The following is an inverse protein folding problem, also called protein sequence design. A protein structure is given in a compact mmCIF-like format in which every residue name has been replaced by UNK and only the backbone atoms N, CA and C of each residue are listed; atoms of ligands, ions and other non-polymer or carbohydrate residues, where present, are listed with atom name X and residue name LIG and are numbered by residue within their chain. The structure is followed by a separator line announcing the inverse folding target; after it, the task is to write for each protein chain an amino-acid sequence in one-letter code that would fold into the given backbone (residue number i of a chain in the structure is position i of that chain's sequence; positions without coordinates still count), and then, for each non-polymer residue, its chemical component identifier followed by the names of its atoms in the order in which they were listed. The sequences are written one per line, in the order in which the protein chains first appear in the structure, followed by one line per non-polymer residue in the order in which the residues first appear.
data_IF_725311970926
#
_entry.id   IF_725311970926
#
_cell.length_a   1.000
_cell.length_b   1.000
_cell.length_c   1.000
_cell.angle_alpha   90.00
_cell.angle_beta   90.00
_cell.angle_gamma   90.00
#
_symmetry.space_group_name_H-M   'P 1'
#
loop_
_entity.id
_entity.type
_entity.pdbx_description
1 polymer ?
#
# COMPACT_ATOMS: atom_id res chain seq x y z
N UNK A 1 17.17 18.15 -33.18
CA UNK A 1 17.14 19.75 -33.54
C UNK A 1 16.55 20.58 -32.61
N UNK A 2 16.42 20.86 -31.26
CA UNK A 2 15.79 22.00 -30.65
C UNK A 2 16.44 23.09 -30.73
N UNK A 3 15.69 23.76 -31.81
CA UNK A 3 16.59 25.62 -31.61
C UNK A 3 15.52 25.83 -31.06
N UNK A 4 16.33 26.88 -30.17
CA UNK A 4 15.90 28.03 -28.85
C UNK A 4 15.36 29.10 -30.01
N UNK A 5 14.10 29.43 -29.33
CA UNK A 5 14.05 30.82 -30.00
C UNK A 5 13.80 32.27 -28.61
N UNK A 6 14.44 33.35 -28.89
CA UNK A 6 14.47 33.59 -28.20
C UNK A 6 13.12 34.55 -27.34
N UNK A 7 12.58 34.28 -26.36
CA UNK A 7 11.48 35.28 -25.83
C UNK A 7 10.60 34.15 -25.26
N UNK A 8 11.01 33.18 -24.94
CA UNK A 8 9.95 31.75 -24.87
C UNK A 8 10.33 31.26 -23.59
N UNK A 9 9.33 31.35 -22.48
CA UNK A 9 9.49 30.67 -21.17
C UNK A 9 8.82 29.48 -21.13
N UNK A 10 9.62 28.35 -21.34
CA UNK A 10 8.99 26.55 -21.27
C UNK A 10 8.77 26.17 -19.83
N UNK A 11 7.25 25.71 -18.99
CA UNK A 11 6.82 25.47 -18.42
C UNK A 11 6.99 23.67 -18.60
N UNK A 12 7.98 23.02 -17.87
CA UNK A 12 7.68 21.83 -17.40
C UNK A 12 7.31 20.46 -18.45
N UNK A 13 7.06 20.95 -19.54
CA UNK A 13 6.45 19.91 -20.60
C UNK A 13 7.29 19.92 -21.72
N UNK A 14 8.13 18.58 -21.96
CA UNK A 14 9.01 18.75 -23.33
C UNK A 14 7.40 17.70 -23.79
N UNK A 15 7.41 17.91 -25.16
CA UNK A 15 6.25 17.34 -26.03
C UNK A 15 6.53 16.74 -27.03
N UNK A 16 6.82 15.68 -26.97
CA UNK A 16 7.61 14.85 -28.54
C UNK A 16 6.55 14.24 -29.13
N UNK A 17 6.26 14.36 -30.39
CA UNK A 17 5.47 14.13 -31.67
C UNK A 17 6.46 12.89 -32.38
N UNK A 18 6.33 12.06 -32.54
CA UNK A 18 6.56 11.42 -33.70
C UNK A 18 5.69 10.69 -34.72
N UNK A 19 6.22 11.83 -36.04
CA UNK A 19 5.57 11.68 -37.12
C UNK A 19 6.38 10.52 -38.36
N UNK A 20 5.59 10.12 -38.45
CA UNK A 20 5.37 8.81 -39.68
C UNK A 20 6.58 9.57 -41.05
N UNK A 21 7.46 8.92 -41.34
CA UNK A 21 8.23 9.54 -42.70
C UNK A 21 7.33 8.62 -43.26
N UNK A 22 6.42 7.96 -43.74
CA UNK A 22 5.69 7.53 -45.13
C UNK A 22 4.22 8.20 -44.80
N UNK A 23 3.24 8.45 -45.76
CA UNK A 23 2.19 8.59 -45.97
C UNK A 23 1.28 7.26 -45.32
N UNK A 24 0.46 7.20 -44.57
CA UNK A 24 -0.46 6.06 -44.41
C UNK A 24 0.49 4.49 -43.93
N UNK A 25 0.76 5.23 -42.78
CA UNK A 25 2.04 4.42 -41.94
C UNK A 25 0.89 2.95 -41.25
N UNK A 26 1.10 1.94 -41.54
CA UNK A 26 0.54 0.40 -40.88
C UNK A 26 1.14 0.18 -39.57
N UNK A 27 0.38 -0.64 -38.28
CA UNK A 27 1.09 -0.60 -37.61
C UNK A 27 2.61 -1.58 -37.59
N UNK A 28 2.76 -2.72 -38.26
CA UNK A 28 4.06 -3.00 -38.97
C UNK A 28 5.30 -2.44 -39.06
N UNK A 29 4.93 -0.61 -39.48
CA UNK A 29 6.29 -0.22 -39.57
C UNK A 29 6.23 0.69 -38.04
N UNK A 30 5.39 0.76 -37.39
CA UNK A 30 5.56 1.14 -35.95
C UNK A 30 7.09 0.79 -35.42
N UNK A 31 8.54 2.15 -34.96
CA UNK A 31 9.50 1.07 -34.20
C UNK A 31 9.06 0.87 -32.99
N UNK A 32 9.57 -0.10 -32.21
CA UNK A 32 9.92 -0.35 -31.19
C UNK A 32 10.70 0.74 -30.43
N UNK A 33 10.05 1.61 -29.82
CA UNK A 33 10.62 2.45 -28.96
C UNK A 33 11.30 2.11 -27.81
N UNK A 34 12.57 1.93 -26.88
CA UNK A 34 12.69 1.52 -25.92
C UNK A 34 12.75 2.35 -25.25
N UNK A 35 13.44 3.53 -25.25
CA UNK A 35 13.20 4.80 -24.45
C UNK A 35 13.42 6.25 -24.95
N UNK A 36 13.57 7.30 -24.11
CA UNK A 36 13.77 8.25 -25.59
C UNK A 36 14.70 8.98 -24.15
N UNK A 37 16.22 9.33 -24.49
CA UNK A 37 16.31 10.20 -23.86
C UNK A 37 16.49 11.81 -24.28
N UNK A 38 16.64 12.61 -23.60
CA UNK A 38 17.36 14.02 -23.45
C UNK A 38 17.70 14.92 -22.82
N UNK A 39 19.00 14.82 -23.68
CA UNK A 39 20.58 15.75 -23.50
C UNK A 39 19.87 17.69 -23.40
N UNK A 40 20.24 17.63 -22.30
CA UNK A 40 20.25 19.42 -22.87
C UNK A 40 21.79 20.15 -22.81
N UNK A 41 22.19 20.62 -23.75
CA UNK A 41 23.26 21.19 -24.69
C UNK A 41 23.94 22.35 -23.41
N UNK A 42 22.95 23.04 -22.87
CA UNK A 42 23.37 24.09 -21.90
C UNK A 42 23.83 23.68 -21.12
N UNK A 43 24.36 22.40 -20.51
CA UNK A 43 24.88 21.53 -19.40
C UNK A 43 26.16 20.94 -19.75
N UNK A 44 26.87 22.07 -20.05
CA UNK A 44 28.58 21.65 -20.32
C UNK A 44 29.43 20.41 -19.03
N UNK A 45 28.31 20.27 -18.27
CA UNK A 45 28.83 18.97 -18.06
C UNK A 45 28.02 18.09 -18.39
N UNK A 46 27.96 16.97 -19.09
CA UNK A 46 27.06 15.80 -19.05
C UNK A 46 27.67 15.34 -17.42
N UNK A 47 26.06 14.74 -17.11
CA UNK A 47 26.06 13.90 -16.48
C UNK A 47 26.50 12.93 -16.76
N UNK A 48 28.09 12.32 -16.90
CA UNK A 48 28.04 10.92 -16.76
C UNK A 48 27.58 10.76 -15.14
N UNK A 49 26.63 9.59 -15.90
CA UNK A 49 25.91 8.86 -14.42
C UNK A 49 26.84 7.78 -14.28
N UNK A 50 27.99 7.92 -13.73
CA UNK A 50 28.76 7.85 -12.65
C UNK A 50 28.33 8.27 -11.76
N UNK A 51 27.47 7.81 -10.72
CA UNK A 51 26.88 7.70 -9.31
C UNK A 51 28.16 7.94 -8.80
N UNK A 52 29.10 8.95 -8.32
CA UNK A 52 30.27 8.71 -7.59
C UNK A 52 30.17 7.76 -6.88
N UNK A 53 30.32 7.04 -6.11
CA UNK A 53 30.39 5.47 -5.52
C UNK A 53 30.71 6.27 -4.07
N UNK A 54 29.93 7.01 -3.74
CA UNK A 54 30.41 7.58 -2.42
C UNK A 54 29.80 6.54 -1.50
N UNK A 55 31.14 5.85 -0.61
CA UNK A 55 30.95 4.87 0.44
C UNK A 55 31.82 5.46 1.41
N UNK A 56 30.87 5.94 2.69
CA UNK A 56 30.99 6.47 3.55
C UNK A 56 31.16 5.46 4.92
N UNK A 57 32.31 5.55 5.85
CA UNK A 57 32.88 4.86 6.85
C UNK A 57 32.06 5.17 7.66
N UNK A 58 31.49 3.92 8.56
CA UNK A 58 30.13 4.15 9.68
C UNK A 58 30.35 5.38 10.51
N UNK A 59 32.21 5.77 11.25
CA UNK A 59 32.15 6.74 11.78
C UNK A 59 31.68 8.44 11.55
N UNK A 60 31.95 8.04 9.85
CA UNK A 60 31.66 9.50 9.59
C UNK A 60 29.96 9.62 8.97
N UNK A 61 29.73 8.63 8.75
CA UNK A 61 28.16 8.61 8.42
C UNK A 61 27.49 8.75 9.95
N UNK A 62 27.94 8.40 11.05
CA UNK A 62 27.08 9.03 12.48
C UNK A 62 27.51 10.14 12.91
N UNK A 63 28.52 11.04 12.56
CA UNK A 63 28.96 12.03 12.60
C UNK A 63 28.28 13.55 11.54
N UNK A 64 27.69 12.90 10.11
CA UNK A 64 27.20 13.79 9.24
C UNK A 64 25.81 13.42 9.50
N UNK A 65 25.27 12.54 10.43
CA UNK A 65 23.72 12.29 11.09
C UNK A 65 23.41 13.85 11.53
N UNK A 66 24.26 13.08 13.17
CA UNK A 66 23.96 14.05 13.87
C UNK A 66 24.41 15.66 13.65
N UNK A 67 25.18 16.00 12.74
CA UNK A 67 25.47 17.62 12.62
C UNK A 67 24.17 17.76 11.34
N UNK A 68 23.56 16.34 10.64
CA UNK A 68 22.55 16.88 9.69
C UNK A 68 20.95 17.78 10.80
N UNK A 69 20.96 16.41 11.86
CA UNK A 69 20.06 16.58 12.59
C UNK A 69 20.21 17.97 13.40
N UNK A 70 21.64 18.26 13.93
CA UNK A 70 21.53 20.01 14.07
C UNK A 70 21.24 21.07 13.98
N UNK A 71 21.67 20.95 12.19
CA UNK A 71 21.07 22.02 11.02
C UNK A 71 19.69 21.47 11.22
N UNK A 72 19.04 20.84 11.12
CA UNK A 72 17.87 20.82 10.99
C UNK A 72 17.31 21.69 12.24
N UNK A 73 17.55 21.46 13.39
CA UNK A 73 16.94 22.09 14.83
C UNK A 73 17.47 23.45 14.92
N UNK A 74 18.91 24.14 13.94
CA UNK A 74 18.65 25.07 13.82
C UNK A 74 18.33 25.93 12.87
N UNK A 75 17.30 25.18 12.16
CA UNK A 75 16.54 25.78 10.97
C UNK A 75 17.06 26.20 10.20
N UNK A 76 18.70 25.48 9.49
CA UNK A 76 19.05 25.74 8.44
C UNK A 76 19.02 24.15 7.74
N UNK A 77 17.78 24.36 6.77
CA UNK A 77 16.93 22.99 5.96
C UNK A 77 17.94 22.68 4.84
N UNK A 78 18.57 23.50 4.41
CA UNK A 78 19.63 23.07 3.28
C UNK A 78 20.52 22.73 3.48
N UNK A 79 21.59 23.33 4.61
CA UNK A 79 22.44 22.40 5.44
C UNK A 79 22.72 21.25 5.46
N UNK A 80 21.16 20.89 6.22
CA UNK A 80 20.58 19.26 7.06
C UNK A 80 20.54 18.46 5.81
N UNK A 81 19.42 19.24 4.51
CA UNK A 81 19.08 18.29 3.61
C UNK A 81 20.81 17.20 2.75
N UNK A 82 21.55 18.42 2.64
CA UNK A 82 22.45 18.50 2.03
C UNK A 82 23.21 17.07 2.45
N UNK A 83 23.52 17.01 3.55
CA UNK A 83 24.32 15.93 4.77
C UNK A 83 23.12 14.67 4.55
N UNK A 84 21.75 15.04 4.77
CA UNK A 84 21.31 13.58 5.02
C UNK A 84 21.04 12.99 3.60
N UNK A 85 21.32 13.62 2.41
CA UNK A 85 21.59 13.38 0.95
C UNK A 85 22.89 12.19 0.70
N UNK A 86 23.83 13.07 1.86
CA UNK A 86 24.96 12.38 1.39
C UNK A 86 25.09 11.20 2.12
N UNK A 87 24.55 11.11 3.29
CA UNK A 87 24.42 9.96 3.89
C UNK A 87 22.98 8.45 2.97
N UNK A 88 22.04 9.44 2.24
CA UNK A 88 21.48 8.37 1.96
C UNK A 88 22.15 7.60 0.92
N UNK A 89 22.83 8.22 0.09
CA UNK A 89 24.07 7.75 -0.90
C UNK A 89 24.80 6.97 -0.24
N UNK A 90 25.43 7.19 0.44
CA UNK A 90 26.80 6.55 0.67
C UNK A 90 27.02 5.62 2.06
N UNK A 91 25.70 6.02 2.95
CA UNK A 91 26.31 4.89 4.33
C UNK A 91 25.87 3.46 3.40
N UNK A 92 26.61 2.79 4.13
CA UNK A 92 27.20 1.39 3.98
C UNK A 92 25.77 0.35 4.42
N UNK A 93 25.33 1.31 6.08
CA UNK A 93 24.19 0.55 6.94
C UNK A 93 22.71 0.95 6.64
N UNK A 94 21.58 0.22 6.15
CA UNK A 94 20.36 -0.09 5.72
C UNK A 94 20.02 1.34 6.85
N UNK A 95 19.95 0.98 8.24
CA UNK A 95 19.99 2.04 9.35
C UNK A 95 20.08 3.25 9.42
N UNK A 96 21.28 3.45 8.51
CA UNK A 96 21.71 5.00 8.76
C UNK A 96 20.91 5.51 8.30
N UNK A 97 20.92 5.11 6.37
CA UNK A 97 20.08 5.67 5.08
C UNK A 97 18.41 5.72 6.25
N UNK A 98 17.79 5.00 6.60
CA UNK A 98 16.52 5.04 7.54
C UNK A 98 16.34 6.32 8.18
N UNK A 99 17.17 6.50 8.62
CA UNK A 99 17.29 7.68 9.85
C UNK A 99 17.95 9.38 9.02
N UNK A 100 18.48 9.14 7.84
CA UNK A 100 18.75 10.28 6.72
C UNK A 100 16.83 10.73 6.46
N UNK A 101 16.53 9.25 5.68
CA UNK A 101 15.05 9.36 5.27
C UNK A 101 14.09 10.28 6.08
N UNK A 102 14.20 9.81 7.76
CA UNK A 102 13.32 10.22 8.40
C UNK A 102 13.92 11.47 8.52
N UNK A 103 14.79 12.01 8.77
CA UNK A 103 15.36 13.60 8.82
C UNK A 103 14.56 14.18 7.84
N UNK A 104 14.51 13.77 6.22
CA UNK A 104 14.18 14.40 4.94
C UNK A 104 12.82 14.23 5.45
N UNK A 105 12.20 13.51 5.91
CA UNK A 105 10.17 13.27 6.08
C UNK A 105 10.21 14.54 6.74
N UNK A 106 10.72 14.92 8.36
CA UNK A 106 10.59 15.97 9.04
C UNK A 106 10.74 17.12 8.24
N UNK A 107 11.25 17.47 7.33
CA UNK A 107 11.78 18.62 6.79
C UNK A 107 10.59 18.71 5.58
N UNK A 108 10.49 17.83 4.41
CA UNK A 108 9.53 17.76 3.37
C UNK A 108 10.13 18.70 2.27
N UNK A 109 11.20 18.77 1.96
CA UNK A 109 11.69 19.47 0.69
C UNK A 109 11.37 18.87 -0.77
N UNK A 110 11.04 19.87 -1.75
CA UNK A 110 10.79 19.28 -2.79
C UNK A 110 12.90 18.92 -3.16
N UNK A 111 13.66 19.76 -2.97
CA UNK A 111 15.07 19.46 -3.09
C UNK A 111 15.45 17.58 -2.90
N UNK A 112 14.56 17.10 -2.43
CA UNK A 112 14.67 15.70 -1.83
C UNK A 112 14.48 14.75 -2.48
N UNK A 113 13.74 14.96 -3.91
CA UNK A 113 13.15 14.35 -4.63
C UNK A 113 14.02 13.34 -6.08
N UNK A 114 15.07 14.47 -6.21
CA UNK A 114 15.97 13.93 -6.94
C UNK A 114 16.65 12.79 -5.98
N UNK A 115 17.29 12.89 -4.59
CA UNK A 115 17.89 11.87 -3.66
C UNK A 115 16.74 10.70 -3.40
N UNK A 116 15.92 10.58 -3.59
CA UNK A 116 14.92 9.47 -3.86
C UNK A 116 14.78 8.97 -4.54
N UNK A 117 14.81 9.39 -5.91
CA UNK A 117 14.14 9.12 -7.01
C UNK A 117 14.20 7.35 -7.28
N UNK A 118 14.95 7.03 -7.14
CA UNK A 118 15.82 5.42 -7.07
C UNK A 118 14.59 4.46 -5.98
N UNK A 119 13.74 5.22 -5.57
CA UNK A 119 13.23 4.67 -4.32
C UNK A 119 11.55 4.54 -4.99
N UNK A 120 11.68 6.08 -5.80
CA UNK A 120 10.30 5.92 -5.83
C UNK A 120 9.90 6.02 -7.86
N UNK A 121 10.78 5.33 -8.21
CA UNK A 121 10.50 4.62 -9.76
C UNK A 121 9.91 3.16 -9.78
N UNK A 122 8.74 2.79 -10.62
CA UNK A 122 8.63 1.60 -11.14
C UNK A 122 9.25 1.15 -12.18
N UNK A 123 10.25 0.60 -12.23
CA UNK A 123 11.21 0.06 -13.08
C UNK A 123 10.73 -1.04 -13.80
N UNK A 124 10.62 -1.38 -15.34
CA UNK A 124 10.37 -2.82 -15.31
C UNK A 124 11.69 -3.71 -15.13
N UNK A 125 11.22 -4.58 -15.13
CA UNK A 125 12.56 -5.49 -14.76
C UNK A 125 13.46 -5.96 -16.11
N UNK A 126 13.89 -5.26 -17.15
CA UNK A 126 14.34 -5.27 -17.96
C UNK A 126 15.75 -5.24 -17.78
N UNK A 127 16.35 -5.28 -17.18
CA UNK A 127 17.61 -5.15 -16.65
C UNK A 127 18.24 -6.32 -15.97
N UNK A 128 19.08 -7.16 -16.36
CA UNK A 128 19.73 -8.38 -15.72
C UNK A 128 20.76 -8.28 -14.88
N UNK A 129 20.97 -7.41 -14.15
CA UNK A 129 21.28 -6.84 -12.94
C UNK A 129 21.18 -6.05 -11.83
N UNK A 130 19.57 -5.89 -12.23
CA UNK A 130 18.78 -4.60 -11.23
C UNK A 130 18.19 -5.29 -10.39
N UNK A 131 18.79 -5.25 -8.86
CA UNK A 131 18.45 -5.46 -7.38
C UNK A 131 17.34 -4.64 -7.00
N UNK A 132 16.17 -4.96 -6.94
CA UNK A 132 15.15 -4.03 -6.31
C UNK A 132 15.92 -4.07 -4.88
N UNK A 133 15.03 -2.47 -4.89
CA UNK A 133 15.53 -1.70 -3.39
C UNK A 133 14.95 -2.73 -2.49
N UNK A 134 15.89 -2.39 -1.16
CA UNK A 134 15.16 -3.08 0.32
C UNK A 134 14.25 -1.97 0.37
N UNK A 135 12.74 -3.37 0.77
CA UNK A 135 11.21 -2.40 0.34
C UNK A 135 11.21 -1.82 1.88
N UNK A 136 11.92 -1.46 2.56
CA UNK A 136 11.57 -0.82 3.74
C UNK A 136 12.65 0.83 3.50
N UNK A 137 13.65 0.73 2.39
CA UNK A 137 14.17 1.95 2.16
C UNK A 137 12.48 2.83 1.09
N UNK A 138 12.36 1.63 -0.09
CA UNK A 138 11.26 1.97 -0.48
C UNK A 138 9.90 2.52 0.05
N UNK A 139 9.49 2.13 1.46
CA UNK A 139 8.63 2.64 2.36
C UNK A 139 8.57 3.83 2.84
N UNK A 140 9.93 3.84 3.14
CA UNK A 140 10.47 5.08 4.07
C UNK A 140 11.00 6.63 3.50
N UNK A 141 11.36 5.86 1.16
CA UNK A 141 11.18 7.33 0.50
C UNK A 141 10.20 7.39 -0.20
N UNK A 142 9.10 6.83 0.04
CA UNK A 142 7.99 7.07 0.04
C UNK A 142 7.01 8.18 1.02
N UNK A 143 7.64 8.02 2.14
CA UNK A 143 7.15 9.13 3.14
C UNK A 143 7.42 9.71 2.84
N UNK A 144 8.82 10.09 2.25
CA UNK A 144 9.28 11.21 2.39
C UNK A 144 8.80 12.19 1.10
N UNK A 145 8.25 10.84 0.06
CA UNK A 145 7.35 11.66 -1.27
C UNK A 145 6.16 12.38 -0.68
N UNK A 146 5.36 11.58 0.27
CA UNK A 146 4.27 11.63 0.81
C UNK A 146 3.93 13.07 1.70
N UNK A 147 5.64 12.91 2.10
CA UNK A 147 5.51 14.43 2.99
C UNK A 147 5.34 15.32 2.26
N UNK A 148 6.54 15.59 0.99
CA UNK A 148 6.32 16.72 0.21
C UNK A 148 5.15 17.36 -0.42
N UNK A 149 4.40 15.80 -1.21
CA UNK A 149 3.10 16.48 -1.64
C UNK A 149 2.28 17.30 -0.68
N UNK A 150 2.09 16.65 0.57
CA UNK A 150 1.50 17.37 1.48
C UNK A 150 1.88 18.80 1.81
N UNK A 151 3.02 19.35 1.61
CA UNK A 151 3.34 20.88 2.31
C UNK A 151 3.79 21.62 0.88
N UNK A 152 3.06 21.01 -0.64
CA UNK A 152 3.01 21.75 -1.59
C UNK A 152 2.23 23.14 -1.72
N UNK A 153 2.57 24.03 -1.83
CA UNK A 153 1.89 25.57 -1.84
C UNK A 153 0.46 25.00 -2.96
N UNK A 154 -0.82 25.65 -2.50
CA UNK A 154 -1.53 25.31 -3.08
C UNK A 154 -2.24 25.74 -4.69
N UNK A 155 -0.92 26.60 -5.20
CA UNK A 155 -0.57 26.97 -6.72
C UNK A 155 -0.58 25.33 -7.36
N UNK A 156 0.47 24.28 -6.44
CA UNK A 156 0.78 23.48 -7.07
C UNK A 156 0.25 22.15 -6.66
N UNK A 157 -1.07 22.08 -6.34
CA UNK A 157 -2.27 21.00 -5.72
C UNK A 157 -2.18 19.99 -6.95
N UNK A 158 -1.92 20.28 -8.06
CA UNK A 158 -2.27 19.01 -9.39
C UNK A 158 -1.31 18.52 -9.67
N UNK A 159 -0.10 18.83 -8.94
CA UNK A 159 1.09 18.22 -8.82
C UNK A 159 1.47 17.41 -7.07
N UNK A 160 0.78 17.95 -6.36
CA UNK A 160 0.41 17.49 -5.18
C UNK A 160 -0.25 16.19 -5.49
N UNK A 161 -1.48 16.10 -5.92
CA UNK A 161 -2.57 15.09 -6.41
C UNK A 161 -1.75 14.02 -7.08
N UNK A 162 -0.68 14.04 -8.36
CA UNK A 162 -0.03 13.14 -8.78
C UNK A 162 0.84 12.55 -8.47
N UNK A 163 1.49 13.33 -7.14
CA UNK A 163 2.38 12.47 -6.09
C UNK A 163 1.39 11.59 -5.20
N UNK A 164 0.53 11.61 -4.87
CA UNK A 164 0.09 10.72 -4.06
C UNK A 164 -0.56 9.96 -4.21
N UNK A 165 -1.22 9.49 -5.60
CA UNK A 165 -1.66 8.56 -6.52
C UNK A 165 -0.45 7.90 -6.38
N UNK A 166 0.53 8.34 -7.04
CA UNK A 166 1.86 7.57 -7.29
C UNK A 166 2.38 6.85 -6.64
N UNK A 167 2.28 7.80 -5.08
CA UNK A 167 2.58 7.20 -3.90
C UNK A 167 1.78 5.86 -3.15
N UNK A 168 0.70 5.93 -3.51
CA UNK A 168 -0.10 4.65 -3.29
C UNK A 168 0.23 3.63 -4.00
N UNK A 169 0.85 3.78 -5.37
CA UNK A 169 1.11 2.83 -6.56
C UNK A 169 2.63 2.26 -6.28
N UNK A 170 3.25 2.77 -5.83
CA UNK A 170 4.78 2.21 -5.18
C UNK A 170 4.97 1.68 -4.12
N UNK A 171 3.42 1.43 -3.24
CA UNK A 171 3.81 0.16 -1.89
C UNK A 171 2.45 -0.35 -1.51
N UNK A 172 2.61 -1.80 -1.03
CA UNK A 172 1.81 -2.00 0.00
C UNK A 172 1.60 -1.92 1.35
N UNK A 173 2.42 -0.72 1.97
CA UNK A 173 2.39 -0.44 2.90
C UNK A 173 1.02 0.30 3.24
N UNK A 174 0.25 -0.17 4.31
CA UNK A 174 -1.47 0.04 4.30
C UNK A 174 -1.06 1.28 5.09
N UNK A 175 -0.15 1.83 6.07
CA UNK A 175 -0.19 2.96 6.44
C UNK A 175 0.12 4.13 5.32
N UNK A 176 1.04 4.34 4.56
CA UNK A 176 1.60 4.87 3.50
C UNK A 176 0.44 4.78 2.37
N UNK A 177 -0.25 3.79 2.21
CA UNK A 177 -1.60 4.13 1.56
C UNK A 177 -2.17 4.77 2.21
N UNK A 178 -2.94 5.05 3.48
CA UNK A 178 -3.50 5.79 4.02
C UNK A 178 -3.08 7.26 3.90
N UNK A 179 -1.78 7.27 4.16
CA UNK A 179 -1.09 9.24 4.40
C UNK A 179 -1.48 9.42 2.95
N UNK A 180 -1.04 8.61 2.25
CA UNK A 180 -1.42 9.14 1.00
C UNK A 180 -3.17 9.42 0.57
N UNK A 181 -3.64 8.63 0.28
CA UNK A 181 -4.97 8.82 0.96
C UNK A 181 -5.53 10.13 1.56
N UNK A 182 -5.28 10.61 2.96
CA UNK A 182 -5.84 11.45 3.93
C UNK A 182 -5.23 12.73 3.19
N UNK A 183 -3.78 12.68 2.50
CA UNK A 183 -3.34 13.73 1.63
C UNK A 183 -4.32 14.28 0.63
N UNK A 184 -4.94 13.48 0.04
CA UNK A 184 -5.96 13.67 -1.12
C UNK A 184 -7.03 14.25 -0.78
N UNK A 185 -7.81 13.36 0.20
CA UNK A 185 -8.99 14.25 1.12
C UNK A 185 -8.70 15.89 1.92
N UNK A 186 -7.96 15.90 2.18
CA UNK A 186 -7.50 16.94 2.66
C UNK A 186 -7.06 18.02 1.44
N UNK A 187 -6.94 17.30 0.28
CA UNK A 187 -6.90 18.23 -0.88
C UNK A 187 -8.48 18.65 -1.65
N UNK A 188 -9.33 18.31 -1.14
CA UNK A 188 -10.44 17.94 -1.12
C UNK A 188 -10.78 17.17 -2.91
N UNK A 189 -9.80 15.66 -3.30
CA UNK A 189 -9.99 15.19 -4.20
C UNK A 189 -10.15 13.70 -3.40
N UNK A 190 -10.64 12.73 -4.22
CA UNK A 190 -11.14 11.16 -3.79
C UNK A 190 -9.81 10.85 -5.22
N UNK A 191 -9.36 9.51 -4.50
CA UNK A 191 -8.20 9.03 -5.33
C UNK A 191 -8.49 8.63 -6.74
N UNK A 192 -7.66 8.49 -7.77
CA UNK A 192 -8.05 8.04 -9.18
C UNK A 192 -8.63 6.65 -9.77
N UNK A 193 -7.87 6.70 -10.56
CA UNK A 193 -8.76 4.60 -10.95
C UNK A 193 -7.42 3.76 -10.65
N UNK A 194 -6.29 4.50 -10.35
CA UNK A 194 -5.20 3.43 -9.68
C UNK A 194 -5.67 2.69 -8.31
N UNK A 195 -6.86 3.35 -7.32
CA UNK A 195 -7.67 2.59 -6.78
C UNK A 195 -8.43 1.66 -6.79
N UNK A 196 -9.11 1.73 -8.10
CA UNK A 196 -9.99 0.48 -8.51
C UNK A 196 -9.29 -0.93 -8.73
N UNK A 197 -7.97 -0.39 -9.24
CA UNK A 197 -7.22 -1.36 -10.01
C UNK A 197 -6.35 -1.99 -8.85
N UNK A 198 -6.11 -1.39 -7.56
CA UNK A 198 -5.73 -1.95 -6.22
C UNK A 198 -7.06 -2.47 -5.09
N UNK A 199 -8.04 -2.66 -5.33
CA UNK A 199 -9.06 -3.16 -4.92
C UNK A 199 -9.38 -2.60 -3.62
N UNK A 200 -8.58 -1.14 -3.43
CA UNK A 200 -8.65 -0.74 -2.18
C UNK A 200 -10.40 0.21 -1.77
N UNK A 201 -11.02 0.05 -0.90
CA UNK A 201 -12.28 0.15 -0.44
C UNK A 201 -11.93 1.17 1.12
N UNK A 202 -12.41 2.24 1.03
CA UNK A 202 -12.51 3.20 2.48
C UNK A 202 -13.71 3.65 2.93
N UNK A 203 -13.41 3.30 4.54
CA UNK A 203 -14.50 2.77 5.31
C UNK A 203 -14.04 3.20 6.79
N UNK A 204 -14.83 3.69 8.06
CA UNK A 204 -14.51 4.04 9.39
C UNK A 204 -14.07 2.83 9.89
N UNK A 205 -13.58 1.57 9.47
CA UNK A 205 -12.83 0.35 10.13
C UNK A 205 -11.96 0.88 9.62
N UNK A 206 -10.99 1.61 8.10
CA UNK A 206 -9.86 1.57 8.19
C UNK A 206 -8.54 2.20 8.76
N UNK A 207 -7.58 1.13 9.30
CA UNK A 207 -6.65 1.42 10.18
C UNK A 207 -6.45 1.23 11.91
N UNK A 208 -8.30 0.65 12.05
CA UNK A 208 -8.77 0.61 13.37
C UNK A 208 -7.77 -0.89 13.71
N UNK A 209 -8.02 -0.81 15.26
CA UNK A 209 -6.96 -1.88 16.02
C UNK A 209 -7.96 -3.07 15.64
N UNK A 210 -7.63 -4.35 15.20
CA UNK A 210 -8.66 -5.56 15.25
C UNK A 210 -8.21 -6.54 16.59
N UNK A 211 -8.99 -6.70 17.61
CA UNK A 211 -8.64 -7.74 18.68
C UNK A 211 -9.56 -8.97 17.79
N UNK A 212 -8.34 -9.85 17.63
CA UNK A 212 -9.05 -11.26 17.46
C UNK A 212 -8.85 -12.43 18.64
N UNK A 213 -9.95 -13.33 18.92
CA UNK A 213 -9.81 -14.40 19.79
C UNK A 213 -9.42 -15.45 18.94
N UNK A 214 -9.19 -15.89 17.67
CA UNK A 214 -8.17 -16.61 17.16
C UNK A 214 -7.31 -16.62 16.98
N UNK A 215 -6.31 -16.80 16.39
CA UNK A 215 -4.86 -16.41 15.88
C UNK A 215 -5.32 -16.00 14.07
N UNK A 216 -4.87 -15.66 13.65
CA UNK A 216 -5.24 -15.90 11.89
C UNK A 216 -3.38 -16.69 11.67
N UNK A 217 -3.26 -17.52 10.71
CA UNK A 217 -2.30 -18.07 10.29
C UNK A 217 -0.89 -17.50 10.11
N UNK A 218 0.18 -17.98 10.74
CA UNK A 218 1.57 -17.16 10.64
C UNK A 218 2.23 -18.48 10.61
N UNK A 219 3.76 -18.37 10.66
CA UNK A 219 4.93 -18.97 10.17
C UNK A 219 4.69 -19.93 12.27
N UNK A 220 4.62 -19.08 12.85
CA UNK A 220 4.72 -19.60 13.97
C UNK A 220 3.63 -20.43 14.64
N UNK A 221 2.01 -20.05 14.25
CA UNK A 221 1.19 -20.62 14.27
C UNK A 221 0.74 -22.27 14.31
N UNK A 222 1.57 -22.97 13.01
CA UNK A 222 1.29 -23.48 11.96
C UNK A 222 2.83 -24.49 12.31
N UNK A 223 2.96 -25.44 13.06
CA UNK A 223 3.84 -26.34 13.29
C UNK A 223 4.28 -27.45 12.35
N UNK A 224 3.06 -27.87 11.30
CA UNK A 224 2.83 -28.48 10.84
C UNK A 224 2.63 -28.28 8.87
N UNK A 225 2.20 -27.47 9.04
CA UNK A 225 1.29 -26.44 7.48
C UNK A 225 2.81 -25.16 7.47
N UNK A 226 3.32 -25.41 5.58
CA UNK A 226 4.00 -24.50 5.18
C UNK A 226 3.82 -23.44 5.09
N UNK A 227 2.20 -23.59 5.15
CA UNK A 227 1.26 -22.12 4.23
C UNK A 227 1.25 -21.17 5.35
N UNK A 228 1.25 -19.96 5.31
CA UNK A 228 0.96 -19.13 5.86
C UNK A 228 0.26 -18.03 5.49
N UNK A 229 -1.02 -17.61 5.73
CA UNK A 229 -2.03 -16.67 4.94
C UNK A 229 -2.05 -15.33 6.11
N UNK A 230 -1.18 -14.60 6.25
CA UNK A 230 -1.03 -13.14 7.08
C UNK A 230 -1.39 -12.40 6.67
N UNK A 231 -1.89 -12.23 5.45
CA UNK A 231 -2.42 -10.87 4.51
C UNK A 231 -1.58 -9.64 4.99
N UNK A 232 -2.23 -8.39 5.29
CA UNK A 232 -1.68 -7.24 6.06
C UNK A 232 -1.28 -7.06 7.14
N UNK A 233 -1.20 -8.64 8.33
CA UNK A 233 -1.44 -9.07 9.49
C UNK A 233 -2.44 -8.58 10.46
N UNK A 234 -1.77 -8.01 11.39
CA UNK A 234 -2.63 -7.66 12.62
C UNK A 234 -3.67 -5.82 12.22
N UNK A 235 -3.59 -5.57 10.80
CA UNK A 235 -4.30 -4.67 10.25
C UNK A 235 -4.99 -5.41 8.78
N UNK A 236 -4.88 -6.15 8.60
CA UNK A 236 -5.15 -6.84 7.05
C UNK A 236 -6.53 -7.16 7.09
N UNK A 237 -7.84 -7.13 8.27
CA UNK A 237 -9.42 -6.62 8.18
C UNK A 237 -9.30 -5.39 8.13
N UNK A 238 -8.63 -4.40 8.30
CA UNK A 238 -9.00 -2.96 8.34
C UNK A 238 -8.02 -2.25 7.68
N UNK A 239 -6.91 -3.11 6.74
CA UNK A 239 -6.50 -2.23 5.75
C UNK A 239 -6.78 -2.04 4.58
N UNK A 240 -8.49 -1.82 4.15
CA UNK A 240 -8.69 -1.05 3.14
C UNK A 240 -8.91 -2.14 1.81
N UNK A 241 -8.06 -2.87 1.93
CA UNK A 241 -7.95 -4.13 0.46
C UNK A 241 -8.59 -5.29 -0.02
N UNK A 242 -9.45 -5.62 -0.74
CA UNK A 242 -10.06 -6.43 -1.45
C UNK A 242 -9.29 -7.72 -1.45
N UNK A 243 -10.00 -8.69 -0.78
CA UNK A 243 -9.16 -9.51 -1.55
C UNK A 243 -10.06 -10.24 -3.70
N UNK A 244 -9.39 -10.57 -4.21
CA UNK A 244 -9.71 -10.97 -5.15
C UNK A 244 -10.07 -12.39 -5.35
N UNK A 245 -10.61 -12.88 -6.72
CA UNK A 245 -10.43 -14.40 -7.12
C UNK A 245 -9.28 -15.17 -6.96
N UNK A 246 -7.99 -14.59 -6.86
CA UNK A 246 -6.99 -15.45 -6.78
C UNK A 246 -6.79 -15.36 -4.83
N UNK A 247 -6.45 -16.33 -4.56
CA UNK A 247 -6.27 -16.53 -3.20
C UNK A 247 -4.86 -16.32 -2.58
N UNK A 248 -4.13 -16.52 -3.72
CA UNK A 248 -2.43 -15.83 -3.39
C UNK A 248 -2.23 -14.46 -3.83
N UNK A 249 -3.45 -13.59 -3.84
CA UNK A 249 -2.94 -12.05 -4.53
C UNK A 249 -2.55 -11.50 -3.11
N UNK A 250 -2.54 -11.95 -1.83
CA UNK A 250 -2.02 -11.61 -0.41
C UNK A 250 -2.97 -10.82 0.23
N UNK A 251 -4.22 -10.65 0.12
CA UNK A 251 -5.02 -10.06 0.62
C UNK A 251 -6.01 -10.76 1.44
N UNK A 252 -5.83 -12.19 1.37
CA UNK A 252 -6.96 -13.04 2.24
C UNK A 252 -6.06 -13.58 3.68
N UNK A 253 -6.63 -12.58 4.97
CA UNK A 253 -6.15 -13.75 5.70
C UNK A 253 -7.06 -14.98 6.48
N UNK A 254 -6.21 -15.71 6.70
CA UNK A 254 -6.38 -17.27 7.28
C UNK A 254 -6.43 -18.02 8.36
N UNK A 255 -7.31 -18.44 8.62
CA UNK A 255 -7.92 -19.04 9.72
C UNK A 255 -7.76 -20.77 9.66
N UNK A 256 -6.80 -21.39 10.23
CA UNK A 256 -6.95 -23.04 9.93
C UNK A 256 -7.73 -23.81 10.69
N UNK A 257 -8.50 -23.90 10.62
CA UNK A 257 -9.68 -24.86 11.60
C UNK A 257 -10.48 -24.33 12.57
N UNK A 258 -10.35 -22.94 12.80
CA UNK A 258 -10.73 -22.04 14.07
C UNK A 258 -11.69 -21.25 12.86
N UNK A 259 -12.42 -20.56 13.75
CA UNK A 259 -13.51 -19.67 13.72
C UNK A 259 -12.99 -18.48 13.33
N UNK A 260 -13.58 -17.21 12.73
CA UNK A 260 -13.50 -15.52 12.81
C UNK A 260 -14.15 -15.29 13.97
N UNK A 261 -13.61 -14.14 15.07
CA UNK A 261 -13.81 -13.91 15.57
C UNK A 261 -13.13 -12.15 16.35
N UNK A 262 -13.43 -11.50 15.68
CA UNK A 262 -12.68 -10.24 15.23
C UNK A 262 -13.19 -9.22 15.72
N UNK A 263 -12.86 -8.10 16.70
CA UNK A 263 -13.36 -6.99 17.60
C UNK A 263 -12.44 -6.07 16.73
N UNK A 264 -13.06 -5.08 16.22
CA UNK A 264 -13.10 -3.57 15.93
C UNK A 264 -13.32 -2.33 16.49
N UNK A 265 -11.94 -1.51 17.42
CA UNK A 265 -12.03 -0.49 18.14
C UNK A 265 -12.56 0.81 17.26
N UNK A 266 -13.37 1.38 16.65
CA UNK A 266 -13.31 2.75 16.36
C UNK A 266 -12.85 4.16 16.60
N UNK A 267 -11.93 3.95 17.82
CA UNK A 267 -11.59 4.63 18.82
C UNK A 267 -12.49 5.74 19.75
N UNK A 268 -13.75 5.96 18.75
CA UNK A 268 -15.34 6.89 18.88
C UNK A 268 -16.05 5.75 18.60
N UNK A 269 -17.75 6.57 19.13
CA UNK A 269 -18.39 6.19 18.69
C UNK A 269 -19.07 7.20 17.57
N UNK A 270 -19.21 5.85 16.49
CA UNK A 270 -19.88 6.81 15.07
C UNK A 270 -20.94 6.29 15.31
N UNK A 271 -22.05 6.77 14.01
CA UNK A 271 -23.46 6.25 13.28
C UNK A 271 -22.74 5.33 12.16
N UNK A 272 -22.92 4.47 12.47
CA UNK A 272 -23.13 3.23 11.52
C UNK A 272 -24.28 2.67 10.56
N UNK A 273 -24.11 3.07 8.83
CA UNK A 273 -25.13 2.54 8.57
C UNK A 273 -25.20 1.16 7.66
N UNK A 274 -23.68 0.40 7.66
CA UNK A 274 -23.72 -0.88 6.75
C UNK A 274 -22.75 -1.57 7.72
N UNK A 275 -22.39 -2.49 7.63
CA UNK A 275 -21.47 -3.20 8.17
C UNK A 275 -21.12 -4.51 6.93
N UNK A 276 -20.05 -4.99 6.42
CA UNK A 276 -20.04 -6.02 5.43
C UNK A 276 -18.63 -6.65 5.44
N UNK A 277 -18.54 -7.78 5.51
CA UNK A 277 -16.92 -8.73 5.35
C UNK A 277 -17.20 -9.74 3.66
N UNK A 278 -16.02 -10.21 3.35
CA UNK A 278 -16.16 -11.22 2.13
C UNK A 278 -15.21 -12.26 2.96
N UNK A 279 -15.55 -13.16 2.49
CA UNK A 279 -15.00 -14.29 2.32
C UNK A 279 -14.45 -15.11 1.33
N UNK A 280 -13.84 -15.78 1.19
CA UNK A 280 -13.26 -16.47 -0.37
C UNK A 280 -13.84 -18.27 0.46
N UNK A 281 -14.40 -19.18 -1.31
CA UNK A 281 -14.33 -20.20 -1.50
C UNK A 281 -13.26 -20.76 -2.17
N UNK A 282 -12.89 -21.65 -2.11
CA UNK A 282 -12.26 -22.05 -3.20
C UNK A 282 -11.93 -23.70 -2.61
N UNK A 283 -12.71 -24.17 -2.60
CA UNK A 283 -12.87 -26.07 -2.32
C UNK A 283 -11.39 -26.78 -2.39
N UNK A 284 -10.92 -26.81 -3.96
CA UNK A 284 -9.59 -27.13 -4.29
C UNK A 284 -8.33 -27.26 -3.21
N UNK A 285 -8.31 -25.68 -3.20
CA UNK A 285 -7.71 -25.35 -1.81
C UNK A 285 -7.90 -25.52 -0.62
N UNK A 286 -9.09 -26.28 0.13
CA UNK A 286 -9.52 -26.33 1.16
C UNK A 286 -10.22 -25.10 2.06
N UNK A 287 -10.31 -24.00 1.26
CA UNK A 287 -11.11 -22.87 1.17
C UNK A 287 -12.69 -22.73 1.00
N UNK A 288 -13.05 -22.67 2.42
CA UNK A 288 -14.48 -22.74 2.57
C UNK A 288 -15.19 -21.16 2.93
N UNK A 289 -16.34 -20.63 2.76
CA UNK A 289 -16.95 -19.79 3.18
C UNK A 289 -17.93 -20.41 4.68
N UNK A 290 -17.43 -19.56 5.54
CA UNK A 290 -18.48 -19.87 6.84
C UNK A 290 -19.56 -20.20 6.87
N UNK A 291 -20.09 -21.10 7.67
CA UNK A 291 -21.67 -21.96 7.84
C UNK A 291 -22.35 -20.53 8.14
N UNK A 292 -21.83 -19.71 9.43
CA UNK A 292 -22.58 -18.25 9.77
C UNK A 292 -21.95 -17.28 9.47
N UNK A 293 -22.66 -16.37 9.51
CA UNK A 293 -21.72 -14.77 10.30
C UNK A 293 -22.44 -13.94 11.09
N UNK A 294 -22.32 -13.54 11.92
CA UNK A 294 -23.16 -12.75 12.75
C UNK A 294 -22.47 -11.39 13.43
N UNK A 295 -23.26 -10.56 13.05
CA UNK A 295 -22.56 -8.88 13.49
C UNK A 295 -23.46 -8.59 14.58
N UNK A 296 -22.45 -7.55 15.47
CA UNK A 296 -22.57 -7.52 16.68
C UNK A 296 -22.08 -5.89 17.02
N UNK A 297 -22.81 -5.22 17.67
CA UNK A 297 -21.92 -3.84 18.09
C UNK A 297 -21.96 -3.51 19.49
N UNK A 298 -21.06 -2.34 19.89
CA UNK A 298 -20.99 -2.31 21.48
C UNK A 298 -20.51 -0.72 21.45
N UNK A 299 -20.89 -0.21 22.57
CA UNK A 299 -20.49 1.38 22.73
C UNK A 299 -19.65 1.12 24.07
N UNK A 300 -19.31 0.45 24.38
CA UNK A 300 -18.41 0.03 25.78
C UNK A 300 -17.65 -0.91 25.89
N UNK A 301 -17.57 -1.82 24.69
CA UNK A 301 -16.20 -3.16 24.23
C UNK A 301 -16.69 -4.45 25.36
N UNK A 302 -17.62 -4.15 26.03
CA UNK A 302 -17.91 -5.22 27.22
C UNK A 302 -19.62 -5.96 26.72
N UNK A 303 -20.16 -5.25 26.29
CA UNK A 303 -21.65 -5.64 26.20
C UNK A 303 -21.73 -5.66 24.36
N UNK A 304 -22.23 -6.42 23.87
CA UNK A 304 -22.61 -6.69 22.79
C UNK A 304 -23.98 -7.03 21.88
N UNK A 305 -24.51 -5.73 21.77
CA UNK A 305 -25.84 -6.52 20.94
C UNK A 305 -26.11 -7.27 19.44
N UNK A 306 -26.59 -8.20 19.49
CA UNK A 306 -26.31 -8.55 17.90
C UNK A 306 -27.23 -7.78 17.15
N UNK A 307 -26.71 -7.59 15.73
CA UNK A 307 -27.19 -6.95 14.82
C UNK A 307 -28.25 -8.14 13.94
N UNK A 308 -26.93 -8.98 13.59
CA UNK A 308 -27.82 -10.30 12.28
C UNK A 308 -26.96 -11.36 12.62
N UNK A 309 -27.29 -12.52 12.38
CA UNK A 309 -26.61 -14.19 12.11
C UNK A 309 -26.93 -14.20 10.36
N UNK A 310 -26.47 -14.18 9.43
CA UNK A 310 -26.82 -15.00 8.36
C UNK A 310 -26.28 -16.12 7.99
N UNK A 311 -27.05 -17.25 8.04
CA UNK A 311 -26.53 -18.34 7.20
C UNK A 311 -26.19 -18.50 5.95
N UNK A 312 -25.07 -19.16 5.65
CA UNK A 312 -24.40 -19.35 4.36
C UNK A 312 -25.36 -20.30 3.53
N UNK A 313 -26.04 -19.50 2.42
CA UNK A 313 -26.93 -20.12 1.28
C UNK A 313 -26.11 -20.99 0.19
N UNK A 314 -25.03 -20.91 0.08
CA UNK A 314 -24.01 -21.18 -1.05
C UNK A 314 -23.24 -22.53 -0.70
N UNK A 315 -23.69 -23.68 -1.46
CA UNK A 315 -22.89 -25.24 -1.62
C UNK A 315 -21.77 -25.19 -1.29
N UNK A 316 -21.40 -25.71 0.27
CA UNK A 316 -20.17 -26.39 0.37
C UNK A 316 -19.39 -27.24 -1.12
N UNK A 317 -20.13 -27.57 -1.68
CA UNK A 317 -20.21 -28.26 -2.79
C UNK A 317 -19.44 -27.93 -4.10
N UNK A 318 -20.21 -26.11 -4.19
CA UNK A 318 -19.47 -25.45 -5.36
C UNK A 318 -18.42 -25.34 -5.49
N UNK A 319 -18.00 -25.51 -6.72
CA UNK A 319 -16.83 -25.42 -7.11
C UNK A 319 -16.06 -23.95 -7.61
N UNK A 320 -15.04 -23.57 -8.25
CA UNK A 320 -14.34 -22.71 -8.25
C UNK A 320 -13.99 -21.57 -7.04
N UNK A 321 -13.80 -20.42 -7.53
CA UNK A 321 -12.86 -19.68 -6.56
C UNK A 321 -14.61 -18.30 -6.53
N UNK A 322 -15.41 -18.37 -5.63
CA UNK A 322 -16.32 -17.69 -5.15
C UNK A 322 -16.13 -16.78 -3.90
N UNK A 323 -16.17 -15.35 -4.25
CA UNK A 323 -16.34 -14.39 -3.18
C UNK A 323 -17.30 -14.06 -2.33
N UNK A 324 -17.94 -14.02 -1.33
CA UNK A 324 -19.13 -13.90 -0.52
C UNK A 324 -19.05 -12.65 -0.07
N UNK A 325 -19.84 -11.67 -0.15
CA UNK A 325 -20.01 -10.29 1.06
C UNK A 325 -21.28 -11.23 1.69
N UNK A 326 -21.22 -11.18 3.38
CA UNK A 326 -22.21 -10.91 4.53
C UNK A 326 -22.04 -9.78 4.75
N UNK A 327 -23.72 -9.15 4.64
CA UNK A 327 -23.97 -7.63 5.17
C UNK A 327 -24.98 -7.75 5.76
N UNK A 328 -24.66 -6.31 6.74
CA UNK A 328 -25.72 -5.91 7.54
C UNK A 328 -25.88 -3.86 7.37
N UNK A 329 -27.49 -3.96 6.62
CA UNK A 329 -27.55 -2.95 7.03
C UNK A 329 -28.58 -2.34 8.30
N UNK A 330 -28.11 -0.91 8.40
CA UNK A 330 -28.52 -0.57 10.10
C UNK A 330 -29.36 0.85 9.90
N UNK A 331 -30.16 1.37 10.54
CA UNK A 331 -31.26 2.80 11.01
C UNK A 331 -30.03 3.58 11.70
N UNK A 332 -28.87 3.71 11.00
CA UNK A 332 -28.24 4.79 11.51
C UNK A 332 -27.64 4.69 13.44
N UNK A 333 -27.24 3.35 13.92
CA UNK A 333 -26.89 2.75 15.00
C UNK A 333 -25.69 3.35 15.50
N UNK A 334 -25.88 4.34 16.68
CA UNK A 334 -24.14 4.71 17.26
C UNK A 334 -23.56 3.55 17.68
N UNK A 335 -22.40 3.07 17.13
CA UNK A 335 -21.45 2.25 17.76
C UNK A 335 -20.05 2.32 17.61
N UNK A 336 -19.46 2.24 19.01
CA UNK A 336 -17.46 2.75 18.68
C UNK A 336 -17.33 1.25 18.33
N UNK A 337 -17.43 0.07 19.12
CA UNK A 337 -17.19 -1.37 19.24
C UNK A 337 -17.95 -1.93 17.93
N UNK A 338 -17.03 -2.88 16.90
CA UNK A 338 -17.95 -4.02 15.74
C UNK A 338 -17.14 -5.29 16.09
N UNK A 339 -18.43 -6.01 16.37
CA UNK A 339 -18.14 -7.26 16.32
C UNK A 339 -18.23 -8.13 15.09
N UNK A 340 -17.59 -9.06 14.18
CA UNK A 340 -18.02 -10.17 13.80
C UNK A 340 -17.34 -11.49 13.84
N UNK A 341 -18.15 -12.84 14.12
CA UNK A 341 -18.09 -13.93 13.85
C UNK A 341 -18.20 -14.61 12.98
N UNK A 342 -17.50 -15.27 12.54
CA UNK A 342 -18.12 -16.58 11.14
C UNK A 342 -17.05 -17.59 11.70
N UNK A 343 -18.48 -18.54 11.21
CA UNK A 343 -18.20 -20.01 11.76
C UNK A 343 -17.58 -20.72 10.77
N UNK A 344 -16.65 -21.38 11.03
CA UNK A 344 -15.90 -22.12 9.78
C UNK A 344 -16.22 -24.02 10.08
N UNK A 345 -16.44 -24.83 9.00
CA UNK A 345 -17.14 -26.17 8.90
C UNK A 345 -15.64 -26.85 9.47
N UNK A 346 -14.63 -26.26 10.05
CA UNK A 346 -13.27 -26.86 10.94
C UNK A 346 -12.64 -28.12 10.38
N UNK A 347 -13.70 -29.00 9.34
CA UNK A 347 -12.60 -30.13 8.56
C UNK A 347 -13.25 -29.89 7.54
N UNK A 348 -12.44 -30.45 6.39
CA UNK A 348 -13.13 -31.13 5.60
C UNK A 348 -14.50 -31.99 5.09
N UNK A 349 -15.22 -31.80 4.50
CA UNK A 349 -16.35 -32.97 4.52
C UNK A 349 -15.85 -34.24 3.77
N UNK A 350 -16.24 -35.32 4.57
CA UNK A 350 -16.36 -36.41 3.50
C UNK A 350 -16.16 -36.66 2.39
N UNK A 351 -16.74 -36.02 1.69
CA UNK A 351 -16.80 -35.98 0.10
C UNK A 351 -15.52 -34.95 -0.69
N UNK A 352 -15.03 -34.68 0.15
CA UNK A 352 -13.91 -33.57 -0.08
C UNK A 352 -12.79 -34.45 -0.52
N UNK A 353 -11.23 -34.30 -1.44
CA UNK A 353 -10.57 -35.11 -1.19
C UNK A 353 -9.66 -34.86 -0.23
N UNK A 354 -9.42 -33.50 0.39
CA UNK A 354 -9.23 -33.45 1.86
C UNK A 354 -9.68 -33.89 3.10
N UNK A 355 -10.63 -35.08 2.94
CA UNK A 355 -11.83 -35.53 4.08
C UNK A 355 -10.31 -35.18 5.55
N UNK A 356 -11.76 -34.66 6.54
CA UNK A 356 -10.97 -34.77 8.14
C UNK A 356 -9.59 -33.88 8.85
N UNK A 357 -9.06 -33.05 6.95
CA UNK A 357 -8.19 -32.44 7.44
C UNK A 357 -9.00 -31.02 7.67
N UNK A 358 -8.29 -29.91 8.35
CA UNK A 358 -8.31 -28.59 8.72
C UNK A 358 -8.61 -27.91 7.43
N UNK A 359 -9.71 -27.20 7.70
CA UNK A 359 -9.82 -26.32 6.33
C UNK A 359 -9.34 -24.47 6.40
N UNK A 360 -9.47 -23.88 5.80
CA UNK A 360 -8.94 -22.71 5.69
C UNK A 360 -10.36 -21.81 5.80
N UNK A 361 -11.17 -20.67 6.38
CA UNK A 361 -11.49 -19.84 6.27
C UNK A 361 -10.76 -18.62 6.27
N UNK A 362 -11.28 -17.87 5.18
CA UNK A 362 -10.31 -16.76 4.15
C UNK A 362 -11.48 -16.21 4.55
N UNK A 363 -11.05 -14.75 5.38
CA UNK A 363 -11.62 -13.34 5.21
C UNK A 363 -10.40 -12.08 4.55
N UNK A 364 -11.14 -10.99 4.01
CA UNK A 364 -10.17 -9.92 3.53
C UNK A 364 -10.31 -9.05 4.31
N UNK A 365 -11.41 -8.14 4.44
CA UNK A 365 -11.94 -6.60 4.68
C UNK A 365 -12.84 -6.73 5.24
N UNK A 366 -13.13 -5.82 6.58
CA UNK A 366 -14.66 -5.84 7.66
C UNK A 366 -14.53 -4.33 7.09
N UNK A 367 -15.77 -4.07 6.52
CA UNK A 367 -15.92 -2.82 6.00
C UNK A 367 -17.35 -2.35 6.97
N UNK A 368 -16.68 -0.30 7.58
CA UNK A 368 -18.11 0.22 8.16
C UNK A 368 -18.64 1.53 8.15
N UNK A 369 -19.63 1.47 7.21
CA UNK A 369 -20.05 2.89 6.41
C UNK A 369 -21.32 3.40 7.82
#
# INVERSE_FOLDING_TARGET
VIKEFEGVEVEDILKIELVPGIPNPEISHSPVINFIEVIREDITEKPEISEDVIILKPDETKKLLAQADEERNNKDFDMALEKYHTVLKGAPLKNDKMKALKGMEKIASTRSLLAIRKYCQKLNSIMWDYKEPDQELVDAAVRVYIAIARKLPEENKDRAIKMLNHSFSLTKNFTLRYLAISGLKDLGTTPGKEFEENNFVDHAGCGKKVKLTYPYSTSYTLSWDWHTYPAGGDMALTDGIKGTKDRDDGNWQGFLGDDLEAIIDLNEAITVKKISVNFLQNIRARIFLPTSVEFAISKDGKKFKVLATHENDISQKQGGAIIKEFIVALDNVQARYIQVKAKSIGVCPLWHAGAGRKVWLFCDEIQVY
#
